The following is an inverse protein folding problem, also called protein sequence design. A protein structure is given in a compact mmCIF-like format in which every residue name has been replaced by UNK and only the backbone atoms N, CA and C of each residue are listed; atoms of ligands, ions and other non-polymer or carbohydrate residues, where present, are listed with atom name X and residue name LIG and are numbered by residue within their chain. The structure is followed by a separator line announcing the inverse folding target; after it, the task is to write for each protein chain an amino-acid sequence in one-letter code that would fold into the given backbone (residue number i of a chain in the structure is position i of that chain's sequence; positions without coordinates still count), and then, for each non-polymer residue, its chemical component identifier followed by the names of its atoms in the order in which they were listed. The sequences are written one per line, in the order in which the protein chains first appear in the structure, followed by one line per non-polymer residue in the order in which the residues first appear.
data_IF_129172851467
#
_entry.id   IF_129172851467
#
_cell.length_a   1.000
_cell.length_b   1.000
_cell.length_c   1.000
_cell.angle_alpha   90.00
_cell.angle_beta   90.00
_cell.angle_gamma   90.00
#
_symmetry.space_group_name_H-M   'P 1'
#
loop_
_entity.id
_entity.type
_entity.pdbx_description
1 polymer ?
#
# COMPACT_ATOMS: atom_id res chain seq x y z
N UNK A 1 2.38 1.92 -22.81
CA UNK A 1 2.14 2.06 -21.25
C UNK A 1 0.60 1.29 -20.82
N UNK A 2 0.99 0.73 -19.67
CA UNK A 2 -0.34 -0.24 -19.43
C UNK A 2 -1.78 0.79 -19.74
N UNK A 3 -2.70 0.27 -19.78
CA UNK A 3 -3.82 1.30 -19.98
C UNK A 3 -4.28 1.08 -18.79
N UNK A 4 -3.78 0.43 -17.99
CA UNK A 4 -4.34 0.62 -16.00
C UNK A 4 -3.94 2.08 -15.38
N UNK A 5 -2.74 3.08 -15.69
CA UNK A 5 -2.46 4.05 -15.49
C UNK A 5 -3.04 5.02 -16.19
N UNK A 6 -3.86 5.92 -15.97
CA UNK A 6 -4.48 7.04 -17.06
C UNK A 6 -3.12 8.20 -16.94
N UNK A 7 -3.79 9.06 -17.98
CA UNK A 7 -3.12 10.21 -18.17
C UNK A 7 -3.47 11.14 -16.64
N UNK A 8 -4.38 11.12 -16.31
CA UNK A 8 -4.78 11.84 -14.63
C UNK A 8 -3.48 11.56 -13.73
N UNK A 9 -3.34 10.70 -13.88
CA UNK A 9 -3.15 9.85 -12.58
C UNK A 9 -1.22 9.61 -12.79
N UNK A 10 -1.02 9.44 -14.19
CA UNK A 10 0.45 10.00 -14.65
C UNK A 10 0.99 11.18 -14.40
N UNK A 11 -0.15 12.53 -15.16
CA UNK A 11 0.68 13.79 -14.75
C UNK A 11 0.62 14.01 -13.17
N UNK A 12 0.10 13.24 -12.13
CA UNK A 12 0.24 13.51 -10.77
C UNK A 12 1.77 13.49 -10.64
N UNK A 13 2.14 11.82 -11.12
CA UNK A 13 3.69 11.44 -10.99
C UNK A 13 4.81 12.26 -11.47
N UNK A 14 4.33 12.85 -12.53
CA UNK A 14 5.20 13.72 -13.78
C UNK A 14 5.62 14.78 -12.82
N UNK A 15 4.43 15.39 -12.25
CA UNK A 15 4.61 16.82 -11.23
C UNK A 15 6.12 16.52 -10.40
N UNK A 16 6.12 15.18 -9.62
CA UNK A 16 7.02 14.81 -9.25
C UNK A 16 8.80 15.23 -9.84
N UNK A 17 8.70 15.44 -10.84
CA UNK A 17 9.97 15.57 -11.66
C UNK A 17 10.91 14.73 -11.15
N UNK A 18 10.54 13.25 -10.59
CA UNK A 18 11.28 12.09 -9.95
C UNK A 18 11.50 11.14 -11.11
N UNK A 19 12.46 11.28 -11.67
CA UNK A 19 12.47 9.76 -12.74
C UNK A 19 12.52 7.88 -12.27
N UNK A 20 12.78 8.12 -11.25
CA UNK A 20 13.07 6.82 -10.27
C UNK A 20 11.84 6.47 -10.13
N UNK A 21 11.02 7.46 -9.06
CA UNK A 21 9.61 7.03 -8.91
C UNK A 21 8.79 6.59 -9.86
N UNK A 22 8.55 7.18 -10.78
CA UNK A 22 8.23 6.64 -12.09
C UNK A 22 8.68 5.46 -12.85
N UNK A 23 9.58 4.75 -12.54
CA UNK A 23 10.26 3.53 -12.71
C UNK A 23 9.91 3.11 -11.97
N UNK A 24 9.66 2.88 -10.45
CA UNK A 24 9.33 1.55 -9.96
C UNK A 24 7.94 1.35 -9.81
N UNK A 25 6.90 2.83 -9.83
CA UNK A 25 5.47 2.39 -10.35
C UNK A 25 5.27 1.60 -11.69
N UNK A 26 6.18 2.05 -12.75
CA UNK A 26 6.13 1.20 -14.17
C UNK A 26 6.23 -0.11 -13.51
N UNK A 27 7.75 -0.31 -13.03
CA UNK A 27 8.03 -1.94 -12.58
C UNK A 27 6.84 -2.60 -11.94
N UNK A 28 6.20 -2.16 -11.06
CA UNK A 28 5.28 -2.75 -9.95
C UNK A 28 3.71 -2.71 -10.72
N UNK A 29 3.53 -1.73 -11.60
CA UNK A 29 2.37 -2.07 -12.64
C UNK A 29 2.58 -3.30 -13.52
N UNK A 30 3.55 -3.72 -13.96
CA UNK A 30 3.49 -4.49 -14.72
C UNK A 30 3.86 -6.37 -13.93
N UNK A 31 4.21 -5.90 -13.00
CA UNK A 31 4.42 -7.40 -11.91
C UNK A 31 3.08 -7.67 -11.67
N UNK A 32 2.25 -6.16 -10.82
CA UNK A 32 1.25 -6.47 -10.24
C UNK A 32 -0.33 -6.93 -10.60
N UNK A 33 0.11 -6.28 -12.41
CA UNK A 33 -1.38 -6.35 -13.32
C UNK A 33 -2.61 -6.05 -12.81
N UNK A 34 -2.41 -4.94 -12.13
CA UNK A 34 -3.74 -4.82 -11.37
C UNK A 34 -4.86 -3.70 -12.30
N UNK A 35 -6.05 -4.14 -12.18
CA UNK A 35 -7.00 -3.42 -13.34
C UNK A 35 -7.16 -2.34 -13.12
N UNK A 36 -6.89 -1.28 -11.92
CA UNK A 36 -6.63 0.09 -12.02
C UNK A 36 -5.98 0.85 -11.56
N UNK A 37 -4.82 1.23 -11.56
CA UNK A 37 -4.13 2.43 -10.80
C UNK A 37 -4.62 4.16 -10.55
N UNK A 38 -4.61 4.17 -9.06
CA UNK A 38 -5.20 5.81 -8.51
C UNK A 38 -4.02 6.56 -7.83
N UNK A 39 -3.69 7.42 -8.22
CA UNK A 39 -2.43 7.97 -7.27
C UNK A 39 -3.14 9.10 -6.68
N UNK A 40 -3.25 8.75 -5.40
CA UNK A 40 -3.83 10.11 -4.11
C UNK A 40 -2.61 11.15 -3.69
N UNK A 41 -3.08 12.29 -4.06
CA UNK A 41 -2.42 13.59 -3.40
C UNK A 41 -2.70 14.08 -2.21
N UNK A 42 -3.51 13.32 -1.31
CA UNK A 42 -4.21 13.61 -0.32
C UNK A 42 -5.53 14.61 0.27
N UNK A 43 -5.59 14.99 -1.18
CA UNK A 43 -6.44 16.56 -1.72
C UNK A 43 -8.28 15.67 -0.10
N UNK A 44 -8.92 16.76 -0.16
CA UNK A 44 -10.04 16.76 0.19
C UNK A 44 -11.14 15.65 -0.76
N UNK A 45 -10.75 16.01 -1.87
CA UNK A 45 -11.58 14.79 -2.85
C UNK A 45 -10.91 13.61 -3.27
N UNK A 46 -9.35 13.38 -2.77
CA UNK A 46 -9.04 11.96 -2.77
C UNK A 46 -10.18 11.52 -1.73
N UNK A 47 -9.41 12.25 -0.16
CA UNK A 47 -9.85 11.81 0.81
C UNK A 47 -11.56 11.01 0.67
N UNK A 48 -12.20 11.90 0.02
CA UNK A 48 -13.65 11.36 -0.10
C UNK A 48 -13.91 10.31 -0.89
N UNK A 49 -12.79 10.23 -2.10
CA UNK A 49 -12.66 9.26 -2.74
C UNK A 49 -12.68 7.43 -2.24
N UNK A 50 -11.50 7.62 -1.62
CA UNK A 50 -11.22 6.54 -0.99
C UNK A 50 -12.18 6.16 0.44
N UNK A 51 -12.51 7.15 0.94
CA UNK A 51 -14.40 6.58 2.16
C UNK A 51 -15.09 6.27 0.97
N UNK A 52 -15.50 6.42 0.38
CA UNK A 52 -16.21 6.17 -0.82
C UNK A 52 -16.20 4.83 -1.11
N UNK A 53 -15.10 4.82 -1.38
CA UNK A 53 -14.69 3.21 -2.14
C UNK A 53 -14.77 2.20 -1.41
N UNK A 54 -14.55 2.24 -0.15
CA UNK A 54 -14.71 1.96 1.27
C UNK A 54 -16.05 0.96 1.66
N UNK A 55 -16.86 1.85 1.42
CA UNK A 55 -18.48 1.39 1.60
C UNK A 55 -18.86 0.90 0.58
N UNK A 56 -18.42 1.66 -0.68
CA UNK A 56 -18.94 0.37 -2.21
C UNK A 56 -18.54 -0.90 -1.89
N UNK A 57 -16.84 -1.08 -1.85
CA UNK A 57 -16.10 -2.73 -1.28
C UNK A 57 -17.14 -3.24 -0.82
N UNK A 58 -17.98 -2.66 0.41
CA UNK A 58 -18.02 -3.48 1.55
C UNK A 58 -16.77 -3.86 2.84
N UNK A 59 -16.10 -2.76 2.90
CA UNK A 59 -15.14 -2.65 3.72
C UNK A 59 -15.40 -2.21 4.99
N UNK A 60 -15.80 -0.80 5.02
CA UNK A 60 -16.70 -0.42 5.97
C UNK A 60 -17.75 -0.59 6.12
N UNK A 61 -18.70 -0.39 6.99
CA UNK A 61 -19.78 0.23 7.34
C UNK A 61 -20.18 1.17 8.03
N UNK A 62 -21.51 1.86 7.74
CA UNK A 62 -21.30 3.22 8.41
C UNK A 62 -22.22 2.92 9.57
N UNK A 63 -22.09 3.97 10.82
CA UNK A 63 -22.47 4.05 11.89
C UNK A 63 -23.62 4.94 12.43
N UNK A 64 -24.35 4.74 13.54
CA UNK A 64 -25.45 5.70 13.63
C UNK A 64 -24.41 7.40 13.54
N UNK A 65 -23.24 7.58 13.87
CA UNK A 65 -23.00 8.79 13.87
C UNK A 65 -22.40 8.90 12.44
N UNK A 66 -22.79 10.39 11.92
CA UNK A 66 -22.94 10.75 10.92
C UNK A 66 -21.01 10.55 10.79
N UNK A 67 -20.65 10.38 9.72
CA UNK A 67 -19.09 9.98 8.85
C UNK A 67 -18.18 9.12 9.61
N UNK A 68 -18.70 8.22 10.38
CA UNK A 68 -17.91 7.15 11.69
C UNK A 68 -18.28 5.70 10.79
N UNK A 69 -17.47 5.06 10.81
CA UNK A 69 -17.63 3.81 9.70
C UNK A 69 -17.39 2.44 10.87
N UNK A 70 -17.47 1.47 10.54
CA UNK A 70 -16.71 0.07 11.42
C UNK A 70 -15.89 -0.64 10.40
N UNK A 71 -15.28 -1.09 10.68
CA UNK A 71 -14.33 -2.74 10.01
C UNK A 71 -13.80 -3.52 10.61
N UNK A 72 -14.29 -4.96 10.36
CA UNK A 72 -13.80 -5.91 10.91
C UNK A 72 -12.89 -6.71 10.18
N UNK A 73 -11.74 -6.67 10.68
CA UNK A 73 -10.94 -7.47 9.90
C UNK A 73 -11.03 -8.84 9.95
N UNK A 74 -10.32 -9.59 9.17
CA UNK A 74 -10.14 -11.01 9.13
C UNK A 74 -9.80 -11.92 10.53
N UNK A 75 -10.75 -12.96 10.93
CA UNK A 75 -10.35 -13.67 12.08
C UNK A 75 -8.73 -13.80 12.30
N UNK A 76 -8.26 -14.05 11.15
CA UNK A 76 -6.18 -14.27 11.59
C UNK A 76 -5.48 -13.33 11.10
N UNK A 77 -6.20 -11.74 11.26
CA UNK A 77 -5.45 -10.72 11.06
C UNK A 77 -5.97 -9.81 11.66
N UNK A 78 -5.73 -10.12 12.86
CA UNK A 78 -6.52 -9.08 14.36
C UNK A 78 -5.32 -8.78 15.62
N UNK A 79 -4.08 -9.03 14.03
CA UNK A 79 -3.22 -7.91 14.95
C UNK A 79 -1.39 -8.21 14.53
N UNK A 80 -0.69 -7.30 14.23
CA UNK A 80 0.66 -8.16 14.20
C UNK A 80 1.34 -9.47 14.06
N UNK A 81 1.36 -10.15 13.40
CA UNK A 81 2.37 -11.22 13.19
C UNK A 81 4.17 -10.64 13.19
N UNK A 82 4.27 -11.08 14.50
CA UNK A 82 5.41 -10.81 15.09
C UNK A 82 6.61 -11.73 14.48
N UNK A 83 5.99 -12.92 13.72
CA UNK A 83 6.56 -14.27 13.56
C UNK A 83 7.29 -13.66 11.98
N UNK A 84 5.84 -13.12 11.32
CA UNK A 84 6.77 -12.78 9.35
C UNK A 84 7.21 -11.56 9.60
N UNK A 85 7.12 -10.78 10.33
CA UNK A 85 8.01 -9.63 10.69
C UNK A 85 9.28 -9.78 10.92
N UNK A 86 10.32 -9.30 9.73
CA UNK A 86 11.75 -9.51 10.08
C UNK A 86 12.54 -8.34 9.88
N UNK A 87 13.68 -8.17 10.17
CA UNK A 87 14.40 -7.05 9.94
C UNK A 87 15.85 -7.72 9.09
N UNK A 88 15.58 -7.55 7.69
CA UNK A 88 16.68 -7.95 6.84
C UNK A 88 18.38 -7.45 6.89
N UNK A 89 18.84 -8.09 7.49
CA UNK A 89 20.61 -7.91 7.78
C UNK A 89 21.40 -8.44 6.60
N UNK A 90 22.22 -7.90 6.04
CA UNK A 90 23.52 -7.80 5.53
C UNK A 90 24.58 -8.46 6.14
N UNK A 91 25.53 -9.60 5.67
CA UNK A 91 26.23 -10.71 5.91
C UNK A 91 27.13 -10.30 7.18
N UNK A 92 27.18 -10.98 8.39
CA UNK A 92 27.51 -10.71 9.57
C UNK A 92 27.23 -9.63 10.75
N UNK A 93 25.62 -8.76 10.42
CA UNK A 93 25.31 -8.31 11.03
C UNK A 93 24.31 -9.12 11.90
N UNK A 94 24.38 -8.59 13.39
CA UNK A 94 23.62 -9.12 14.10
C UNK A 94 22.77 -8.42 15.14
N UNK A 95 22.12 -8.54 15.33
CA UNK A 95 20.77 -7.02 16.08
C UNK A 95 20.70 -8.61 17.98
N UNK A 96 20.08 -7.52 18.44
CA UNK A 96 19.55 -8.32 20.32
C UNK A 96 18.49 -9.78 19.43
N UNK A 97 19.11 -10.70 20.65
CA UNK A 97 18.29 -11.69 20.44
C UNK A 97 16.59 -11.86 19.84
N UNK A 98 15.92 -11.11 20.91
CA UNK A 98 14.80 -10.56 20.65
C UNK A 98 14.28 -9.90 19.66
N UNK A 99 14.83 -10.14 18.51
CA UNK A 99 14.51 -9.25 17.41
C UNK A 99 14.56 -10.02 16.14
N UNK A 100 13.34 -10.61 15.95
CA UNK A 100 13.21 -11.75 14.46
C UNK A 100 13.92 -10.90 12.97
N UNK A 101 15.15 -11.23 12.40
CA UNK A 101 16.30 -11.33 11.75
C UNK A 101 16.08 -12.23 10.58
N UNK A 102 16.49 -11.59 9.39
CA UNK A 102 16.75 -12.52 8.22
C UNK A 102 17.43 -11.98 7.20
N UNK A 103 18.34 -13.00 6.84
CA UNK A 103 19.44 -13.00 5.71
C UNK A 103 18.80 -12.01 4.68
N UNK A 104 19.42 -10.64 4.15
CA UNK A 104 18.06 -10.01 3.06
C UNK A 104 18.40 -10.47 1.34
N UNK A 105 19.69 -11.13 1.28
CA UNK A 105 19.75 -12.10 -0.08
C UNK A 105 19.14 -13.53 -0.27
N UNK A 106 18.60 -14.23 1.03
CA UNK A 106 17.73 -15.14 1.05
C UNK A 106 16.07 -14.96 1.15
N UNK A 107 15.89 -13.47 1.68
CA UNK A 107 14.49 -13.44 2.09
C UNK A 107 13.70 -12.45 0.36
N UNK A 108 14.88 -11.94 -0.18
CA UNK A 108 14.27 -10.79 -1.40
C UNK A 108 15.45 -11.79 -2.64
#
# INVERSE_FOLDING_TARGET
MSPTLDKKNLTKLQKLKNRHVLAVVKKYINLCQPHKVTVLTGSAKDLAYVRKLALENGEEHPLSTPGHTVHFDGYFDQGRDTQQTKVLLKKGQKLGDHINCGKRKVCL
#
